data_IF_310063302085
#
_entry.id   IF_310063302085
#
_cell.length_a   1.000
_cell.length_b   1.000
_cell.length_c   1.000
_cell.angle_alpha   90.00
_cell.angle_beta   90.00
_cell.angle_gamma   90.00
#
_symmetry.space_group_name_H-M   'P 1'
#
loop_
_entity.id
_entity.type
_entity.pdbx_description
1 polymer ?
#
# COMPACT_ATOMS: atom_id res chain seq x y z
N UNK A 1 -20.06 -5.39 0.05
CA UNK A 1 -20.41 -6.74 -0.95
C UNK A 1 -20.55 -6.57 -2.21
N UNK A 2 -20.02 -7.23 -3.10
CA UNK A 2 -19.89 -6.88 -4.42
C UNK A 2 -20.14 -8.38 -5.03
N UNK A 3 -21.23 -8.59 -7.00
CA UNK A 3 -20.80 -9.59 -7.04
C UNK A 3 -19.61 -10.11 -7.88
N UNK A 4 -19.10 -11.20 -7.95
CA UNK A 4 -18.17 -11.73 -8.95
C UNK A 4 -18.38 -11.18 -9.91
N UNK A 5 -19.27 -11.41 -10.82
CA UNK A 5 -19.88 -11.07 -12.07
C UNK A 5 -19.03 -9.26 -12.08
N UNK A 6 -19.22 -8.54 -11.09
CA UNK A 6 -19.07 -7.05 -11.57
C UNK A 6 -18.07 -6.69 -10.40
N UNK A 7 -17.31 -7.34 -10.71
CA UNK A 7 -15.67 -7.60 -10.37
C UNK A 7 -14.93 -7.15 -11.66
N UNK A 8 -13.97 -6.04 -11.30
CA UNK A 8 -12.88 -5.53 -12.39
C UNK A 8 -11.71 -5.30 -12.50
N UNK A 9 -11.45 -5.64 -10.98
CA UNK A 9 -9.41 -5.34 -10.82
C UNK A 9 -9.18 -6.73 -11.27
N UNK A 10 -7.96 -6.43 -11.57
CA UNK A 10 -7.03 -7.42 -12.58
C UNK A 10 -6.60 -8.50 -11.19
N UNK A 11 -6.35 -8.03 -10.05
CA UNK A 11 -6.18 -9.37 -8.49
C UNK A 11 -7.18 -9.05 -7.94
N UNK A 12 -6.80 -10.24 -7.20
CA UNK A 12 -7.98 -10.43 -5.90
C UNK A 12 -7.14 -11.00 -4.76
N UNK A 13 -7.62 -9.60 -3.46
CA UNK A 13 -6.69 -10.48 -2.42
C UNK A 13 -7.88 -11.08 -1.50
N UNK A 14 -6.23 -12.41 -1.13
CA UNK A 14 -6.74 -13.80 -0.58
C UNK A 14 -5.67 -13.69 1.16
N UNK A 15 -6.08 -14.54 2.02
CA UNK A 15 -4.86 -14.91 3.22
C UNK A 15 -3.51 -15.46 2.68
N UNK A 16 -3.58 -15.41 1.21
CA UNK A 16 -1.92 -15.76 0.74
C UNK A 16 -1.47 -14.86 0.02
N UNK A 17 -2.15 -13.68 0.02
CA UNK A 17 -1.66 -12.83 -0.97
C UNK A 17 -2.48 -12.33 -2.11
N UNK A 18 -1.91 -12.36 -2.89
CA UNK A 18 -2.64 -11.39 -4.52
C UNK A 18 -2.70 -12.47 -5.54
N UNK A 19 -4.25 -13.00 -6.32
CA UNK A 19 -4.36 -13.95 -7.30
C UNK A 19 -4.78 -13.13 -8.22
N UNK A 20 -4.67 -13.51 -9.93
CA UNK A 20 -5.49 -13.03 -10.68
C UNK A 20 -6.92 -12.95 -10.91
N UNK A 21 -7.42 -12.06 -10.86
CA UNK A 21 -9.17 -12.51 -10.93
C UNK A 21 -9.65 -13.18 -12.21
N UNK A 22 -9.00 -13.37 -12.99
CA UNK A 22 -9.32 -14.54 -14.31
C UNK A 22 -9.26 -16.04 -13.58
N UNK A 23 -8.24 -16.29 -13.12
CA UNK A 23 -8.06 -17.32 -12.31
C UNK A 23 -8.81 -18.17 -11.22
N UNK A 24 -9.29 -16.80 -10.51
CA UNK A 24 -10.35 -17.34 -9.52
C UNK A 24 -11.69 -16.88 -9.87
N UNK A 25 -12.02 -16.32 -11.73
CA UNK A 25 -13.21 -16.71 -11.77
C UNK A 25 -13.30 -18.09 -12.42
N UNK A 26 -12.46 -18.62 -13.48
CA UNK A 26 -12.74 -20.20 -13.61
C UNK A 26 -12.48 -20.72 -12.78
N UNK A 27 -12.21 -20.75 -11.60
CA UNK A 27 -12.60 -21.67 -10.20
C UNK A 27 -13.74 -21.67 -9.73
N UNK A 28 -14.57 -20.47 -9.88
CA UNK A 28 -15.37 -19.68 -8.77
C UNK A 28 -16.20 -20.66 -8.59
N UNK A 29 -17.21 -21.11 -9.76
CA UNK A 29 -18.39 -21.98 -9.35
C UNK A 29 -17.44 -23.61 -8.83
N UNK A 30 -16.23 -23.95 -8.92
CA UNK A 30 -15.90 -25.01 -8.19
C UNK A 30 -15.79 -25.44 -6.85
N UNK A 31 -15.55 -23.63 -5.70
CA UNK A 31 -14.96 -23.44 -4.86
C UNK A 31 -16.48 -23.83 -3.82
N UNK A 32 -16.21 -24.28 -2.46
CA UNK A 32 -17.12 -24.05 -1.80
C UNK A 32 -17.39 -22.72 -1.01
N UNK A 33 -18.08 -22.78 -0.32
CA UNK A 33 -18.40 -21.39 0.36
C UNK A 33 -17.35 -20.72 1.21
N UNK A 34 -17.02 -21.61 2.14
CA UNK A 34 -15.69 -21.06 2.97
C UNK A 34 -14.53 -20.85 2.13
N UNK A 35 -14.40 -21.38 1.01
CA UNK A 35 -13.38 -20.83 0.06
C UNK A 35 -13.45 -19.48 -0.69
N UNK A 36 -14.88 -19.16 -0.96
CA UNK A 36 -15.26 -18.02 -2.02
C UNK A 36 -15.26 -16.62 -0.91
N UNK A 37 -15.22 -16.97 0.51
CA UNK A 37 -15.27 -16.11 1.73
C UNK A 37 -13.89 -15.74 1.88
N UNK A 38 -12.80 -16.27 1.07
CA UNK A 38 -11.22 -15.95 1.62
C UNK A 38 -11.27 -14.51 0.68
N UNK A 39 -11.70 -14.46 -0.39
CA UNK A 39 -11.58 -13.01 -1.36
C UNK A 39 -12.39 -11.95 -1.13
N UNK A 40 -11.44 -10.91 -1.68
CA UNK A 40 -11.67 -9.54 -1.29
C UNK A 40 -11.29 -8.81 -3.15
N UNK A 41 -11.91 -7.92 -3.00
CA UNK A 41 -11.45 -7.28 -4.74
C UNK A 41 -10.66 -6.58 -3.88
N UNK A 42 -9.53 -5.79 -5.47
CA UNK A 42 -8.02 -5.01 -4.96
C UNK A 42 -8.69 -3.21 -5.20
N UNK A 43 -8.09 -2.69 -4.56
CA UNK A 43 -7.84 -1.02 -5.32
C UNK A 43 -6.56 -0.77 -5.15
N UNK A 44 -6.15 0.12 -6.35
CA UNK A 44 -4.40 0.44 -6.24
C UNK A 44 -4.24 1.51 -5.25
N UNK A 45 -3.23 1.84 -4.34
CA UNK A 45 -2.80 2.11 -3.41
C UNK A 45 -1.14 2.96 -3.85
N UNK A 46 -0.57 3.92 -3.08
CA UNK A 46 0.84 4.12 -2.98
C UNK A 46 1.24 4.18 -2.07
N UNK A 47 2.44 4.16 -1.71
CA UNK A 47 3.59 4.47 -0.85
C UNK A 47 3.48 5.50 -0.77
N UNK A 48 3.16 6.16 0.78
CA UNK A 48 3.62 7.97 0.68
C UNK A 48 4.50 7.63 2.29
N UNK A 49 4.92 9.16 1.93
CA UNK A 49 6.52 9.61 2.72
C UNK A 49 6.25 10.46 3.94
N UNK A 50 6.46 10.78 4.44
CA UNK A 50 6.36 12.21 5.49
C UNK A 50 7.55 12.19 5.69
N UNK A 51 7.87 13.65 4.90
CA UNK A 51 9.47 14.83 5.44
C UNK A 51 9.75 14.41 6.33
N UNK A 52 9.26 15.06 7.66
CA UNK A 52 9.47 14.78 8.94
C UNK A 52 10.13 13.46 9.24
N UNK A 53 9.28 12.43 9.58
CA UNK A 53 9.09 11.05 9.74
C UNK A 53 11.04 11.17 9.18
N UNK A 54 10.97 11.02 7.68
CA UNK A 54 12.25 10.69 6.98
C UNK A 54 13.37 11.25 7.41
N UNK A 55 13.26 12.91 7.52
CA UNK A 55 14.42 13.47 8.03
C UNK A 55 14.84 13.27 9.98
N UNK A 56 13.59 12.83 10.68
CA UNK A 56 13.74 12.28 11.71
C UNK A 56 14.89 11.10 11.68
N UNK A 57 14.35 10.41 11.04
CA UNK A 57 15.06 9.08 10.98
C UNK A 57 16.34 9.00 10.31
N UNK A 58 16.86 10.69 9.63
CA UNK A 58 18.07 10.20 8.91
C UNK A 58 18.94 11.39 10.03
N UNK A 59 18.19 12.16 10.76
CA UNK A 59 19.12 12.77 12.19
C UNK A 59 19.50 11.65 13.12
N UNK A 60 18.48 10.96 13.49
CA UNK A 60 18.87 9.74 14.25
C UNK A 60 20.20 8.99 13.78
N UNK A 61 20.18 8.36 12.80
CA UNK A 61 21.38 7.71 12.06
C UNK A 61 22.56 8.45 11.82
N UNK A 62 22.32 10.22 11.53
CA UNK A 62 23.51 10.49 11.73
C UNK A 62 24.07 10.61 12.84
N UNK A 63 23.60 10.97 13.42
CA UNK A 63 24.45 11.36 15.29
C UNK A 63 24.82 10.19 15.53
N UNK A 64 24.47 8.84 15.54
CA UNK A 64 24.78 7.33 15.83
C UNK A 64 25.75 7.35 14.79
N UNK A 65 26.07 7.38 13.65
CA UNK A 65 27.03 7.23 12.84
C UNK A 65 28.72 8.09 13.22
N UNK A 66 27.98 9.48 13.79
CA UNK A 66 29.11 10.26 13.53
C UNK A 66 29.85 10.57 14.94
N UNK A 67 28.82 9.72 15.71
CA UNK A 67 29.13 9.66 17.49
C UNK A 67 29.48 11.32 18.05
N UNK A 68 28.32 12.05 17.33
CA UNK A 68 28.37 13.69 17.86
C UNK A 68 27.43 13.88 18.59
N UNK A 69 27.89 14.04 20.05
CA UNK A 69 26.41 14.56 21.01
C UNK A 69 25.86 16.12 20.20
N UNK A 70 24.71 15.61 21.08
CA UNK A 70 23.57 16.51 20.66
C UNK A 70 23.26 17.04 19.16
N UNK A 71 24.25 16.33 18.14
CA UNK A 71 23.72 16.71 16.59
C UNK A 71 22.11 16.69 16.08
N UNK A 72 21.50 15.62 16.91
CA UNK A 72 20.11 15.47 16.26
C UNK A 72 19.56 16.46 16.73
N UNK A 73 19.25 16.62 17.67
CA UNK A 73 19.13 18.28 18.59
C UNK A 73 19.42 19.60 17.65
N UNK A 74 20.71 19.77 16.87
CA UNK A 74 20.92 20.46 16.10
C UNK A 74 20.12 20.94 15.20
N UNK A 75 20.22 19.41 14.42
CA UNK A 75 19.70 19.49 12.82
C UNK A 75 18.43 19.68 12.87
N UNK A 76 17.58 19.47 13.90
CA UNK A 76 15.90 19.13 14.16
C UNK A 76 15.57 20.82 14.22
N UNK A 77 16.40 21.32 15.01
CA UNK A 77 16.22 23.29 15.38
C UNK A 77 16.64 24.09 14.02
N UNK A 78 17.80 23.46 13.47
CA UNK A 78 18.14 24.46 12.47
C UNK A 78 17.27 23.82 10.93
N UNK A 79 16.69 22.94 11.24
CA UNK A 79 15.49 22.50 10.01
C UNK A 79 14.38 23.63 9.98
N UNK A 80 14.14 24.32 9.09
CA UNK A 80 12.52 25.25 8.55
C UNK A 80 11.52 24.48 8.38
N UNK A 81 10.50 24.74 8.54
CA UNK A 81 9.21 24.53 7.67
C UNK A 81 9.47 24.97 6.03
N UNK A 82 10.13 25.64 5.58
CA UNK A 82 10.23 25.69 4.08
C UNK A 82 11.07 24.35 3.49
N UNK A 83 11.72 24.19 4.58
CA UNK A 83 13.15 23.03 3.98
C UNK A 83 12.08 21.28 4.08
N UNK A 84 11.06 21.54 5.14
CA UNK A 84 10.38 20.28 4.81
C UNK A 84 9.42 20.16 4.13
N UNK A 85 8.72 21.57 3.51
CA UNK A 85 7.70 21.51 2.94
C UNK A 85 8.31 21.40 1.33
N UNK A 86 9.34 21.54 1.02
CA UNK A 86 10.13 21.25 -0.52
C UNK A 86 10.83 19.75 -0.45
N UNK A 87 10.43 19.49 0.78
CA UNK A 87 11.39 18.02 0.88
C UNK A 87 10.50 16.95 0.74
N UNK A 88 9.02 17.65 1.13
CA UNK A 88 8.06 16.49 1.23
C UNK A 88 7.23 16.79 -0.73
N UNK A 89 7.37 17.58 -1.37
CA UNK A 89 7.41 17.44 -2.65
C UNK A 89 8.16 16.86 -3.63
N UNK A 90 10.02 16.53 -3.15
CA UNK A 90 10.51 15.86 -3.46
C UNK A 90 10.06 14.42 -3.10
N UNK A 91 9.32 13.94 -2.02
CA UNK A 91 9.39 12.59 -1.72
C UNK A 91 7.56 11.97 -2.23
N UNK A 92 7.21 13.44 -2.55
CA UNK A 92 5.43 13.00 -3.17
C UNK A 92 5.76 12.38 -4.32
N UNK A 93 6.92 13.04 -4.94
CA UNK A 93 7.25 12.64 -6.64
C UNK A 93 7.75 11.26 -6.58
N UNK A 94 8.57 10.88 -5.65
CA UNK A 94 8.86 9.38 -5.71
C UNK A 94 7.39 8.39 -5.08
N UNK A 95 6.19 8.93 -4.66
CA UNK A 95 5.09 8.78 -4.53
C UNK A 95 4.24 8.43 -5.75
N UNK A 96 4.68 8.92 -7.05
CA UNK A 96 4.18 8.81 -8.24
C UNK A 96 4.77 8.24 -9.04
N UNK A 97 6.16 7.38 -8.84
CA UNK A 97 6.40 6.30 -9.63
C UNK A 97 5.67 4.98 -9.59
N UNK A 98 5.72 4.06 -10.92
CA UNK A 98 4.82 3.07 -10.86
C UNK A 98 5.29 2.12 -9.79
N UNK A 99 6.44 2.05 -9.17
CA UNK A 99 6.76 1.37 -8.49
C UNK A 99 6.84 1.15 -7.21
N UNK A 100 5.94 2.34 -6.60
CA UNK A 100 5.29 2.65 -5.50
C UNK A 100 3.85 2.41 -5.56
N UNK A 101 3.26 1.84 -6.69
CA UNK A 101 1.89 1.55 -6.27
C UNK A 101 2.49 -0.06 -6.03
N UNK A 102 0.89 -0.41 -5.04
CA UNK A 102 0.72 -1.36 -4.57
C UNK A 102 -0.97 -2.18 -4.26
N UNK A 103 -1.50 -2.84 -4.25
CA UNK A 103 -2.67 -3.12 -3.98
C UNK A 103 -3.18 -3.22 -2.97
N UNK A 104 -4.09 -2.70 -1.97
CA UNK A 104 -4.81 -3.34 -0.76
C UNK A 104 -6.60 -3.94 -1.02
N UNK A 105 -6.33 -4.67 -0.05
CA UNK A 105 -8.25 -5.05 0.23
C UNK A 105 -8.73 -3.98 0.22
N UNK A 106 -10.11 -4.01 -0.61
CA UNK A 106 -11.34 -3.57 -0.94
C UNK A 106 -12.53 -3.55 -0.34
N UNK A 107 -13.21 -4.42 -1.45
CA UNK A 107 -14.73 -5.22 -0.75
C UNK A 107 -14.43 -6.15 -0.60
N UNK A 108 -15.44 -6.66 0.11
CA UNK A 108 -15.52 -8.71 0.14
C UNK A 108 -16.28 -8.73 -1.62
N UNK A 109 -16.09 -9.84 -1.69
CA UNK A 109 -17.36 -10.56 -2.62
C UNK A 109 -18.18 -11.33 -2.32
N UNK A 110 -19.65 -11.17 -2.59
CA UNK A 110 -20.74 -11.97 -2.08
C UNK A 110 -20.41 -13.79 -2.23
N UNK A 111 -20.20 -14.36 -1.61
CA UNK A 111 -19.95 -16.26 -2.08
C UNK A 111 -20.45 -16.81 -2.53
N UNK A 112 -22.21 -15.96 -2.46
CA UNK A 112 -23.52 -16.79 -2.65
C UNK A 112 -23.50 -16.89 -4.06
N UNK A 113 -23.16 -15.71 -4.93
CA UNK A 113 -23.56 -15.60 -6.51
C UNK A 113 -22.46 -16.29 -6.90
N UNK A 114 -22.91 -17.56 -8.16
CA UNK A 114 -21.99 -18.05 -9.08
C UNK A 114 -21.44 -17.20 -9.99
N UNK A 115 -20.79 -17.13 -11.23
CA UNK A 115 -20.27 -16.58 -12.09
C UNK A 115 -21.02 -16.56 -13.05
N UNK A 116 -21.41 -15.99 -13.73
CA UNK A 116 -22.14 -16.32 -15.31
C UNK A 116 -21.09 -16.25 -16.36
N UNK A 117 -21.79 -17.32 -16.90
CA UNK A 117 -20.66 -17.44 -18.41
C UNK A 117 -21.15 -16.37 -19.53
#
# INVERSE_FOLDING_TARGET
MISINDVDCEYLWTVNGLEFTEDVKERWNSMDFQERCKYLTTKPDRIEFSAREVLDDLFVQSEESYDVEDMYDGLLNDTTDEFVNRFQEILDEISGFDSAEFFTAADEIDPTIDLKE
#
